data_IF_032827168377
#
_entry.id   IF_032827168377
#
_cell.length_a   1.000
_cell.length_b   1.000
_cell.length_c   1.000
_cell.angle_alpha   90.00
_cell.angle_beta   90.00
_cell.angle_gamma   90.00
#
_symmetry.space_group_name_H-M   'P 1'
#
loop_
_entity.id
_entity.type
_entity.pdbx_description
1 polymer ?
#
# COMPACT_ATOMS: atom_id res chain seq x y z
N UNK A 1 -17.61 17.56 11.52
CA UNK A 1 -16.53 17.48 10.34
C UNK A 1 -16.91 16.57 8.90
N UNK A 2 -16.90 16.91 7.71
CA UNK A 2 -17.50 16.39 6.56
C UNK A 2 -16.48 14.99 6.07
N UNK A 3 -16.86 13.79 6.40
CA UNK A 3 -15.94 12.92 6.12
C UNK A 3 -15.88 13.10 3.79
N UNK A 4 -14.84 12.71 3.72
CA UNK A 4 -14.53 12.89 1.86
C UNK A 4 -14.21 11.43 1.54
N UNK A 5 -13.94 11.06 2.16
CA UNK A 5 -13.21 9.04 1.98
C UNK A 5 -13.56 8.49 3.45
N UNK A 6 -13.62 7.34 3.20
CA UNK A 6 -14.24 6.16 3.83
C UNK A 6 -13.99 4.54 3.65
N UNK A 7 -12.73 3.57 3.39
CA UNK A 7 -12.70 2.69 2.74
C UNK A 7 -11.68 1.77 3.99
N UNK A 8 -11.86 0.34 3.68
CA UNK A 8 -11.03 -0.49 4.29
C UNK A 8 -10.13 -1.29 2.92
N UNK A 9 -9.23 -1.75 3.48
CA UNK A 9 -8.86 -2.65 3.05
C UNK A 9 -7.15 -2.41 2.92
N UNK A 10 -6.75 -3.26 1.92
CA UNK A 10 -4.79 -3.31 1.80
C UNK A 10 -4.47 -2.37 0.98
N UNK A 11 -3.71 -1.75 1.87
CA UNK A 11 -3.17 -0.06 1.13
C UNK A 11 -1.67 -0.63 0.10
N UNK A 12 -0.57 -1.55 0.22
CA UNK A 12 0.14 -1.88 0.02
C UNK A 12 0.20 -3.67 -0.09
N UNK A 13 0.78 -4.25 -1.18
CA UNK A 13 0.68 -5.37 -0.91
C UNK A 13 2.22 -6.01 -1.09
N UNK A 14 2.99 -6.44 -0.69
CA UNK A 14 4.21 -6.82 -0.60
C UNK A 14 3.86 -8.28 -1.37
N UNK A 15 5.04 -8.55 -2.44
CA UNK A 15 5.55 -9.34 -3.55
C UNK A 15 6.81 -9.68 -2.76
N UNK A 16 7.04 -11.27 -2.28
CA UNK A 16 8.49 -11.45 -1.94
C UNK A 16 9.20 -12.63 -3.80
N UNK A 17 9.98 -12.02 -4.08
CA UNK A 17 10.55 -12.89 -5.41
C UNK A 17 12.23 -13.56 -5.30
N UNK A 18 12.49 -14.91 -4.74
CA UNK A 18 13.96 -15.18 -5.01
C UNK A 18 14.24 -15.12 -6.59
N UNK A 19 15.09 -14.90 -6.39
CA UNK A 19 16.10 -14.86 -7.66
C UNK A 19 17.14 -15.36 -7.48
N UNK A 20 17.94 -16.63 -8.64
CA UNK A 20 19.40 -17.00 -8.41
C UNK A 20 20.00 -16.17 -9.36
N UNK A 21 21.41 -15.90 -8.72
CA UNK A 21 22.59 -15.22 -9.19
C UNK A 21 23.51 -16.33 -9.95
N UNK A 22 24.30 -15.83 -11.34
CA UNK A 22 24.69 -16.85 -11.72
C UNK A 22 25.98 -17.69 -10.76
N UNK A 23 26.12 -16.89 -9.73
CA UNK A 23 26.90 -17.44 -8.69
C UNK A 23 26.68 -18.69 -7.80
N UNK A 24 25.42 -19.05 -7.69
CA UNK A 24 25.04 -19.75 -7.26
C UNK A 24 23.87 -19.33 -5.78
N UNK A 25 24.07 -18.15 -5.71
CA UNK A 25 23.43 -17.44 -4.23
C UNK A 25 22.41 -17.07 -4.69
N UNK A 26 21.30 -16.96 -3.53
CA UNK A 26 19.44 -16.68 -3.69
C UNK A 26 19.60 -15.82 -3.02
N UNK A 27 18.94 -14.83 -3.73
CA UNK A 27 18.86 -13.45 -3.41
C UNK A 27 17.10 -13.14 -3.10
N UNK A 28 16.51 -12.74 -1.93
CA UNK A 28 15.50 -12.11 -1.88
C UNK A 28 14.64 -10.88 -2.72
N UNK A 29 14.07 -10.70 -3.14
CA UNK A 29 13.54 -9.34 -4.10
C UNK A 29 11.93 -8.85 -3.34
N UNK A 30 11.84 -8.17 -2.63
CA UNK A 30 10.87 -7.29 -2.14
C UNK A 30 10.30 -6.63 -2.92
N UNK A 31 8.93 -6.35 -3.31
CA UNK A 31 8.71 -5.64 -4.33
C UNK A 31 7.28 -5.15 -3.65
N UNK A 32 6.94 -3.57 -3.24
CA UNK A 32 5.45 -3.02 -2.41
C UNK A 32 4.94 -2.70 -3.92
N UNK A 33 3.81 -3.24 -3.88
CA UNK A 33 2.87 -2.88 -4.92
C UNK A 33 1.68 -1.97 -4.18
N UNK A 34 1.63 -1.03 -4.75
CA UNK A 34 0.07 0.01 -4.00
C UNK A 34 -0.84 -0.53 -4.62
N UNK A 35 -1.67 -0.53 -3.91
CA UNK A 35 -3.10 -1.07 -4.55
C UNK A 35 -3.96 -0.56 -4.77
N UNK A 36 -5.21 -0.53 -5.77
CA UNK A 36 -6.21 1.02 -6.10
C UNK A 36 -6.85 1.50 -5.18
N UNK A 37 -6.60 1.07 -3.70
CA UNK A 37 -7.21 1.77 -2.86
C UNK A 37 -6.04 2.66 -2.18
N UNK A 38 -4.82 2.59 -2.46
CA UNK A 38 -4.09 3.77 -2.20
C UNK A 38 -4.33 4.63 -3.43
N UNK A 39 -4.07 4.62 -4.49
CA UNK A 39 -4.75 5.62 -5.60
C UNK A 39 -5.97 6.29 -5.47
N UNK A 40 -6.65 5.76 -4.74
CA UNK A 40 -8.60 6.05 -4.11
C UNK A 40 -8.14 7.09 -3.10
N UNK A 41 -7.29 7.15 -2.38
CA UNK A 41 -7.23 7.68 -1.27
C UNK A 41 -6.52 8.68 -1.66
N UNK A 42 -5.10 8.50 -2.17
CA UNK A 42 -4.01 9.83 -2.89
C UNK A 42 -5.00 10.63 -3.39
N UNK A 43 -6.02 10.53 -4.44
CA UNK A 43 -7.09 11.54 -5.57
C UNK A 43 -7.61 12.12 -4.76
N UNK A 44 -8.37 11.31 -3.44
CA UNK A 44 -9.67 12.23 -2.47
C UNK A 44 -9.05 12.57 -1.90
N UNK A 45 -7.28 12.88 -1.31
CA UNK A 45 -6.57 13.87 -0.28
C UNK A 45 -5.87 15.16 -1.11
N UNK A 46 -6.06 14.78 -2.54
CA UNK A 46 -4.71 15.62 -3.49
C UNK A 46 -5.48 17.12 -3.33
N UNK A 47 -4.60 17.98 -3.05
CA UNK A 47 -4.72 19.52 -2.51
C UNK A 47 -5.80 20.13 -1.71
N UNK A 48 -6.21 19.12 -0.66
CA UNK A 48 -6.96 19.06 0.24
C UNK A 48 -6.20 19.34 1.43
N UNK A 49 -7.08 20.42 2.53
CA UNK A 49 -5.99 20.13 4.23
C UNK A 49 -6.75 19.71 4.78
N UNK A 50 -6.51 17.91 5.19
CA UNK A 50 -7.43 17.08 5.91
C UNK A 50 -6.92 16.65 6.79
N UNK A 51 -7.49 15.92 8.10
CA UNK A 51 -6.92 14.73 8.94
C UNK A 51 -7.58 13.55 8.72
N UNK A 52 -6.30 12.30 8.22
CA UNK A 52 -6.61 11.16 8.53
C UNK A 52 -6.40 10.53 9.22
N UNK A 53 -7.09 9.54 9.63
CA UNK A 53 -7.58 8.70 10.71
C UNK A 53 -7.66 7.16 10.29
N UNK A 54 -6.59 6.76 10.98
CA UNK A 54 -6.13 5.34 10.16
C UNK A 54 -6.41 4.03 11.57
N UNK A 55 -6.78 3.17 11.35
CA UNK A 55 -7.66 1.91 12.04
C UNK A 55 -6.73 0.75 11.17
N UNK A 56 -6.06 -0.24 12.30
CA UNK A 56 -5.91 -1.13 11.33
C UNK A 56 -7.61 -2.56 11.64
N UNK A 57 -7.35 -2.98 11.18
CA UNK A 57 -8.82 -3.95 10.86
C UNK A 57 -7.90 -5.54 11.26
N UNK A 58 -8.64 -6.08 12.36
CA UNK A 58 -8.27 -7.62 12.95
C UNK A 58 -8.87 -8.15 11.57
N UNK A 59 -8.44 -9.11 11.31
CA UNK A 59 -8.62 -10.47 10.22
C UNK A 59 -9.66 -11.38 10.87
#
# INVERSE_FOLDING_TARGET
MREIFNAEGVFVKYAEKKVQLENGDELTHRIEEPTELWWKLKEALKGKRVRVVVYEVEE
#
